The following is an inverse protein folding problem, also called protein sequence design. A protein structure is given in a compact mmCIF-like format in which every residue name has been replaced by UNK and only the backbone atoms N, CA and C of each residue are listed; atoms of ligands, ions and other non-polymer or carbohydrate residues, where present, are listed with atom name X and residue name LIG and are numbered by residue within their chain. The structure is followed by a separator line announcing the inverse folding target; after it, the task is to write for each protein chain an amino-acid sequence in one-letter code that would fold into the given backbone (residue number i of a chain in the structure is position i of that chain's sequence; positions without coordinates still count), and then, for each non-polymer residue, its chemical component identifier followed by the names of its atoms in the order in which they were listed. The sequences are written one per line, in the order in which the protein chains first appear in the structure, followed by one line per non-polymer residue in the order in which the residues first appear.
data_IF_455174276061
#
_entry.id   IF_455174276061
#
_cell.length_a   1.000
_cell.length_b   1.000
_cell.length_c   1.000
_cell.angle_alpha   90.00
_cell.angle_beta   90.00
_cell.angle_gamma   90.00
#
_symmetry.space_group_name_H-M   'P 1'
#
loop_
_entity.id
_entity.type
_entity.pdbx_description
1 polymer ?
#
# COMPACT_ATOMS: atom_id res chain seq x y z
N UNK A 1 -13.55 -32.64 23.71
CA UNK A 1 -12.83 -33.66 22.43
C UNK A 1 -12.50 -32.88 21.54
N UNK A 2 -11.41 -32.78 20.97
CA UNK A 2 -11.48 -32.26 19.03
C UNK A 2 -12.44 -32.42 18.07
N UNK A 3 -12.60 -32.04 17.41
CA UNK A 3 -13.34 -33.08 16.20
C UNK A 3 -12.49 -32.97 15.33
N UNK A 4 -11.38 -32.47 15.37
CA UNK A 4 -9.95 -33.23 14.42
C UNK A 4 -9.63 -34.66 14.89
N UNK A 5 -9.03 -35.51 14.36
CA UNK A 5 -9.26 -37.18 14.30
C UNK A 5 -7.57 -36.95 14.87
N UNK A 6 -7.26 -36.19 14.52
CA UNK A 6 -5.78 -36.16 14.55
C UNK A 6 -4.84 -35.67 16.15
N UNK A 7 -5.88 -34.37 16.00
CA UNK A 7 -5.95 -33.89 17.98
C UNK A 7 -6.50 -34.45 18.94
N UNK A 8 -7.51 -35.13 18.22
CA UNK A 8 -7.96 -36.64 19.17
C UNK A 8 -7.11 -37.25 19.97
N UNK A 9 -5.97 -37.81 19.38
CA UNK A 9 -5.35 -38.95 18.94
C UNK A 9 -4.05 -38.39 19.60
N UNK A 10 -3.90 -36.74 19.55
CA UNK A 10 -2.40 -36.90 20.52
C UNK A 10 -3.33 -36.43 22.07
N UNK A 11 -4.04 -36.11 22.01
CA UNK A 11 -4.44 -35.56 23.31
C UNK A 11 -4.75 -37.13 24.09
N UNK A 12 -5.40 -37.89 23.23
CA UNK A 12 -5.19 -39.58 23.95
C UNK A 12 -3.85 -39.73 24.89
N UNK A 13 -3.09 -39.67 23.72
CA UNK A 13 -1.70 -39.65 24.34
C UNK A 13 -0.97 -38.85 25.53
N UNK A 14 -1.54 -37.41 24.91
CA UNK A 14 -0.66 -36.95 26.39
C UNK A 14 -0.96 -37.02 27.76
N UNK A 15 -2.84 -37.97 27.77
CA UNK A 15 -3.23 -37.87 29.05
C UNK A 15 -2.82 -39.01 29.54
N UNK A 16 -2.56 -39.90 28.91
CA UNK A 16 -2.22 -41.93 29.51
C UNK A 16 -0.86 -41.77 29.09
N UNK A 17 0.68 -40.55 28.86
CA UNK A 17 1.77 -40.92 29.06
C UNK A 17 2.03 -41.14 30.24
N UNK A 18 2.93 -41.54 30.44
CA UNK A 18 4.06 -41.97 31.98
C UNK A 18 5.79 -42.39 31.58
N UNK A 19 6.26 -41.08 31.93
CA UNK A 19 6.00 -40.37 32.81
C UNK A 19 5.33 -38.78 32.13
N UNK A 20 4.89 -37.88 33.26
CA UNK A 20 3.66 -37.20 32.50
C UNK A 20 4.69 -36.14 31.43
N UNK A 21 3.86 -35.90 30.29
CA UNK A 21 4.80 -34.84 29.31
C UNK A 21 4.32 -33.56 29.85
N UNK A 22 3.48 -33.16 30.47
CA UNK A 22 2.63 -31.85 31.45
C UNK A 22 3.91 -31.12 32.10
N UNK A 23 4.27 -29.69 31.64
CA UNK A 23 4.85 -29.39 32.75
C UNK A 23 4.22 -27.69 33.44
N UNK A 24 4.78 -27.24 34.25
CA UNK A 24 4.11 -26.30 34.79
C UNK A 24 4.21 -25.01 34.47
N UNK A 25 5.45 -25.01 33.76
CA UNK A 25 6.13 -23.44 33.58
C UNK A 25 6.49 -23.81 31.71
N UNK A 26 6.69 -22.76 31.12
CA UNK A 26 7.28 -22.31 30.00
C UNK A 26 8.64 -22.77 30.14
N UNK A 27 9.15 -22.13 30.69
CA UNK A 27 10.98 -22.38 31.09
C UNK A 27 11.17 -23.45 31.03
N UNK A 28 10.46 -24.19 32.42
CA UNK A 28 10.21 -25.80 32.53
C UNK A 28 10.35 -26.37 31.27
N UNK A 29 9.47 -26.38 30.25
CA UNK A 29 9.26 -26.93 29.19
C UNK A 29 10.27 -26.75 27.83
N UNK A 30 10.78 -25.49 27.95
CA UNK A 30 12.20 -24.84 27.24
C UNK A 30 13.31 -25.98 27.65
N UNK A 31 13.19 -25.86 28.92
CA UNK A 31 14.29 -26.94 29.49
C UNK A 31 14.51 -28.24 29.06
N UNK A 32 13.65 -28.62 28.98
CA UNK A 32 13.16 -30.19 28.65
C UNK A 32 13.61 -30.45 27.50
N UNK A 33 13.00 -29.55 26.70
CA UNK A 33 13.27 -29.81 24.91
C UNK A 33 14.68 -29.93 25.12
N UNK A 34 15.24 -28.83 25.39
CA UNK A 34 16.64 -28.84 25.15
C UNK A 34 17.81 -29.89 25.69
N UNK A 35 17.21 -30.45 27.20
CA UNK A 35 17.70 -31.58 27.82
C UNK A 35 17.23 -32.90 26.64
N UNK A 36 16.24 -32.74 26.25
CA UNK A 36 16.06 -34.08 25.23
C UNK A 36 16.69 -34.89 24.42
N UNK A 37 17.27 -33.84 23.79
CA UNK A 37 17.74 -34.51 22.48
C UNK A 37 17.18 -34.72 21.38
N UNK A 38 16.18 -33.95 21.36
CA UNK A 38 15.72 -34.29 19.87
C UNK A 38 14.31 -35.30 20.23
N UNK A 39 14.33 -36.04 21.63
CA UNK A 39 13.40 -37.04 21.44
C UNK A 39 11.81 -36.38 22.62
N UNK A 40 11.53 -34.76 22.77
CA UNK A 40 10.71 -34.08 23.32
C UNK A 40 10.31 -33.11 22.49
N UNK A 41 8.95 -32.58 22.10
CA UNK A 41 8.18 -31.57 21.34
C UNK A 41 7.85 -30.96 22.30
N UNK A 42 8.04 -29.28 22.60
CA UNK A 42 6.75 -28.65 23.09
C UNK A 42 5.86 -28.15 22.17
N UNK A 43 4.77 -28.27 22.69
CA UNK A 43 3.72 -27.29 22.01
C UNK A 43 3.61 -25.82 22.64
N UNK A 44 3.42 -24.90 22.25
CA UNK A 44 3.53 -23.20 22.92
C UNK A 44 3.09 -22.55 21.84
N UNK A 45 2.71 -20.84 22.39
CA UNK A 45 2.38 -20.21 21.55
C UNK A 45 3.15 -19.68 20.28
N UNK A 46 2.68 -19.24 18.81
CA UNK A 46 3.95 -18.94 18.26
C UNK A 46 4.70 -17.48 18.71
N UNK A 47 4.09 -16.84 19.12
CA UNK A 47 4.73 -15.55 19.77
C UNK A 47 5.89 -16.03 20.59
N UNK A 48 5.80 -16.64 21.37
CA UNK A 48 6.37 -17.32 22.62
C UNK A 48 7.68 -18.02 21.71
N UNK A 49 7.32 -18.73 20.74
CA UNK A 49 8.06 -19.91 20.13
C UNK A 49 9.44 -19.07 19.29
N UNK A 50 8.39 -17.75 18.68
CA UNK A 50 9.37 -17.05 18.03
C UNK A 50 10.82 -15.91 18.19
N UNK A 51 10.02 -15.75 20.02
CA UNK A 51 10.62 -15.05 20.82
C UNK A 51 11.93 -15.99 21.96
N UNK A 52 11.55 -17.24 21.67
CA UNK A 52 12.30 -18.24 22.47
C UNK A 52 13.52 -18.80 21.31
N UNK A 53 13.51 -18.63 20.26
CA UNK A 53 14.29 -19.30 18.90
C UNK A 53 15.28 -17.79 18.28
N UNK A 54 14.86 -16.49 18.86
CA UNK A 54 15.71 -15.50 18.55
C UNK A 54 16.57 -15.80 19.83
N UNK A 55 16.66 -16.12 21.16
CA UNK A 55 17.60 -16.39 22.36
C UNK A 55 18.17 -17.02 22.05
N UNK A 56 19.45 -16.76 22.83
CA UNK A 56 20.85 -17.71 22.79
C UNK A 56 19.90 -18.86 23.92
N UNK A 57 20.75 -19.95 23.64
CA UNK A 57 21.79 -20.43 22.79
C UNK A 57 21.35 -20.54 21.07
N UNK A 58 20.00 -20.59 20.52
CA UNK A 58 19.75 -20.45 19.54
C UNK A 58 19.69 -21.91 19.16
N UNK A 59 19.23 -22.31 20.35
CA UNK A 59 19.03 -23.85 20.16
C UNK A 59 17.82 -24.87 20.24
N UNK A 60 16.60 -23.64 19.82
CA UNK A 60 14.93 -24.06 19.68
C UNK A 60 14.71 -23.46 18.40
N UNK A 61 13.45 -24.34 17.46
CA UNK A 61 13.40 -23.98 16.06
C UNK A 61 11.91 -24.32 16.35
N UNK A 62 11.24 -23.44 15.52
CA UNK A 62 10.10 -22.99 15.15
C UNK A 62 9.78 -24.44 13.51
N UNK A 63 8.63 -25.47 13.70
CA UNK A 63 8.79 -26.59 12.66
C UNK A 63 7.57 -26.18 12.42
N UNK A 64 6.80 -26.23 11.29
CA UNK A 64 5.71 -26.26 10.46
C UNK A 64 4.76 -25.24 11.09
N UNK A 65 3.42 -24.94 10.42
CA UNK A 65 2.66 -23.81 10.58
C UNK A 65 1.71 -23.64 11.94
N UNK A 66 1.52 -22.86 12.41
CA UNK A 66 0.83 -22.85 13.69
C UNK A 66 -0.90 -23.84 13.44
N UNK A 67 -1.34 -24.16 14.87
CA UNK A 67 -2.04 -25.50 14.31
C UNK A 67 -3.36 -24.67 14.92
N UNK A 68 -3.53 -23.32 14.88
CA UNK A 68 -5.10 -22.51 14.88
C UNK A 68 -4.47 -21.03 15.01
N UNK A 69 -5.63 -20.30 14.40
CA UNK A 69 -5.24 -18.85 14.45
C UNK A 69 -6.05 -18.04 16.20
N UNK A 70 -4.81 -17.68 16.51
CA UNK A 70 -5.74 -17.17 17.74
C UNK A 70 -5.13 -15.21 17.95
N UNK A 71 -5.80 -14.56 18.69
CA UNK A 71 -5.85 -13.22 19.17
C UNK A 71 -5.39 -12.95 20.45
N UNK A 72 -4.75 -11.96 20.44
CA UNK A 72 -4.48 -11.29 22.13
C UNK A 72 -5.64 -10.31 21.90
N UNK A 73 -6.57 -9.76 23.45
CA UNK A 73 -7.20 -9.06 23.52
C UNK A 73 -6.97 -8.36 24.77
N UNK A 74 -7.45 -6.92 25.34
CA UNK A 74 -7.26 -6.59 26.34
C UNK A 74 -8.57 -6.88 26.93
N UNK A 75 -8.75 -7.67 28.12
CA UNK A 75 -9.67 -8.20 28.66
C UNK A 75 -10.29 -6.73 29.90
N UNK A 76 -11.73 -6.19 29.50
CA UNK A 76 -12.33 -5.38 30.50
C UNK A 76 -13.63 -6.02 30.95
N UNK A 77 -14.01 -5.95 32.34
CA UNK A 77 -15.18 -6.28 33.32
C UNK A 77 -16.19 -5.65 31.71
N UNK A 78 -17.60 -7.40 31.56
CA UNK A 78 -18.62 -6.64 31.08
C UNK A 78 -19.50 -5.19 31.81
N UNK A 79 -19.79 -4.54 30.92
CA UNK A 79 -20.29 -3.52 31.19
C UNK A 79 -19.38 -2.35 31.62
N UNK A 80 -18.29 -2.43 31.38
CA UNK A 80 -16.93 -1.40 31.68
C UNK A 80 -17.04 -0.37 30.63
N UNK A 81 -16.61 1.11 31.10
CA UNK A 81 -16.92 2.27 30.48
C UNK A 81 -15.69 2.12 29.71
N UNK A 82 -14.67 1.50 29.96
CA UNK A 82 -13.30 1.33 29.13
C UNK A 82 -13.21 0.56 27.45
N UNK A 83 -14.57 -0.15 27.52
CA UNK A 83 -14.92 -0.97 26.21
C UNK A 83 -15.02 -0.24 25.08
N UNK A 84 -15.55 1.15 25.39
CA UNK A 84 -16.29 2.55 24.51
C UNK A 84 -15.38 3.60 24.32
N UNK A 85 -14.40 3.46 25.21
CA UNK A 85 -13.17 4.77 25.25
C UNK A 85 -12.16 4.51 24.56
N UNK A 86 -11.69 3.52 23.50
CA UNK A 86 -10.83 3.29 22.46
C UNK A 86 -11.18 2.98 21.15
N UNK A 87 -11.65 4.08 20.28
CA UNK A 87 -11.24 4.37 19.08
C UNK A 87 -12.15 5.82 18.75
N UNK A 88 -10.98 6.17 18.87
CA UNK A 88 -10.94 7.67 18.24
C UNK A 88 -10.57 7.38 16.59
N UNK A 89 -11.37 7.19 16.18
CA UNK A 89 -11.30 7.44 14.64
C UNK A 89 -10.84 8.59 14.37
N UNK A 90 -9.63 8.93 13.42
CA UNK A 90 -9.15 10.13 13.23
C UNK A 90 -10.60 11.05 12.64
N UNK A 91 -10.49 11.85 13.07
CA UNK A 91 -12.10 12.71 13.07
C UNK A 91 -11.96 13.11 11.47
N UNK A 92 -13.04 13.63 10.96
CA UNK A 92 -12.88 14.61 9.42
C UNK A 92 -11.63 16.04 9.91
N UNK A 93 -11.66 16.48 11.04
CA UNK A 93 -10.88 17.85 11.26
C UNK A 93 -9.40 16.84 10.55
N UNK A 94 -8.79 15.78 10.98
CA UNK A 94 -7.17 15.64 10.26
C UNK A 94 -7.44 15.30 9.14
N UNK A 95 -8.40 15.33 7.84
CA UNK A 95 -8.13 15.10 6.51
C UNK A 95 -8.75 16.27 5.71
N UNK A 96 -9.95 17.10 6.57
CA UNK A 96 -9.96 18.14 5.88
C UNK A 96 -8.77 18.92 5.08
N UNK A 97 -7.63 19.35 5.93
CA UNK A 97 -6.85 19.57 5.03
C UNK A 97 -6.20 19.12 3.60
N UNK A 98 -6.34 18.11 3.37
CA UNK A 98 -6.10 17.67 1.96
C UNK A 98 -7.25 18.34 1.09
N UNK A 99 -8.08 17.69 1.57
CA UNK A 99 -9.48 18.55 0.56
C UNK A 99 -8.71 20.13 0.28
N UNK A 100 -8.52 20.68 1.04
CA UNK A 100 -8.39 22.17 1.08
C UNK A 100 -7.74 22.27 -0.09
N UNK A 101 -6.25 21.57 0.27
CA UNK A 101 -5.07 21.82 -0.88
C UNK A 101 -5.26 21.47 -2.15
N UNK A 102 -6.31 20.08 -2.47
CA UNK A 102 -6.71 19.90 -3.86
C UNK A 102 -7.58 21.16 -4.15
N UNK A 103 -8.39 21.41 -3.61
CA UNK A 103 -9.68 22.21 -4.47
C UNK A 103 -8.91 23.82 -4.67
N UNK A 104 -7.73 24.23 -3.41
CA UNK A 104 -6.90 25.43 -3.82
C UNK A 104 -6.11 25.02 -5.03
N UNK A 105 -5.34 24.16 -5.24
CA UNK A 105 -4.84 23.71 -6.71
C UNK A 105 -5.18 24.03 -7.73
N UNK A 106 -6.82 23.55 -7.92
CA UNK A 106 -7.69 23.01 -8.81
C UNK A 106 -7.83 24.70 -9.34
N UNK A 107 -7.87 25.56 -8.45
CA UNK A 107 -8.39 27.04 -8.42
C UNK A 107 -7.33 28.05 -9.06
N UNK A 108 -6.22 27.44 -8.66
CA UNK A 108 -5.07 28.72 -9.29
C UNK A 108 -4.28 27.83 -10.39
N UNK A 109 -4.44 26.33 -10.78
CA UNK A 109 -4.48 26.47 -12.02
C UNK A 109 -5.19 26.31 -12.92
N UNK A 110 -6.49 26.57 -13.13
CA UNK A 110 -7.76 27.18 -13.64
C UNK A 110 -7.11 28.82 -13.74
N UNK A 111 -6.88 29.43 -12.79
CA UNK A 111 -6.22 31.21 -12.75
C UNK A 111 -5.20 30.90 -13.42
N UNK A 112 -4.19 30.46 -14.23
CA UNK A 112 -3.03 30.42 -14.56
C UNK A 112 -3.36 30.07 -15.93
N UNK A 113 -4.15 29.24 -16.68
CA UNK A 113 -4.74 28.75 -17.34
C UNK A 113 -5.31 30.00 -18.36
N UNK A 114 -6.59 30.36 -17.26
CA UNK A 114 -7.11 31.98 -17.85
C UNK A 114 -6.16 33.30 -18.48
N UNK A 115 -4.82 33.33 -17.05
CA UNK A 115 -4.45 34.07 -17.40
C UNK A 115 -3.55 33.89 -18.81
N UNK A 116 -2.77 32.84 -18.98
CA UNK A 116 -2.17 32.68 -20.39
C UNK A 116 -2.98 32.66 -21.63
N UNK A 117 -4.11 31.83 -20.98
CA UNK A 117 -4.70 32.40 -22.40
C UNK A 117 -5.51 33.60 -23.02
N UNK A 118 -5.44 34.36 -21.85
CA UNK A 118 -5.70 36.43 -21.74
C UNK A 118 -4.52 36.26 -22.90
N UNK A 119 -3.23 36.18 -22.04
CA UNK A 119 -2.13 36.59 -22.97
C UNK A 119 -1.97 36.29 -24.36
N UNK A 120 -1.91 35.33 -24.64
CA UNK A 120 -2.00 34.79 -25.79
C UNK A 120 -2.76 34.67 -26.63
N UNK A 121 -4.08 34.69 -26.32
CA UNK A 121 -5.27 35.17 -27.09
C UNK A 121 -5.17 37.00 -28.14
N UNK A 122 -4.65 37.93 -27.24
CA UNK A 122 -4.37 39.01 -27.11
C UNK A 122 -3.17 39.38 -28.13
N UNK A 123 -1.98 38.63 -27.52
CA UNK A 123 -0.69 38.75 -28.41
C UNK A 123 -0.97 38.63 -30.22
N UNK A 124 -2.18 37.00 -30.40
CA UNK A 124 -2.30 36.88 -31.67
C UNK A 124 -3.51 38.18 -32.55
N UNK A 125 -4.46 38.33 -31.15
CA UNK A 125 -4.67 38.81 -31.81
C UNK A 125 -4.73 40.25 -32.33
N UNK A 126 -3.43 40.80 -31.54
CA UNK A 126 -2.23 42.25 -32.22
C UNK A 126 -1.75 41.52 -33.63
N UNK A 127 -0.81 40.53 -33.55
CA UNK A 127 -0.38 40.00 -35.17
C UNK A 127 -1.27 39.76 -35.67
N UNK A 128 -2.79 39.54 -35.74
CA UNK A 128 -3.42 39.53 -37.33
C UNK A 128 -3.88 41.33 -37.44
N UNK A 129 -3.47 41.81 -36.50
CA UNK A 129 -3.81 43.68 -36.67
C UNK A 129 -2.39 43.94 -37.75
N UNK A 130 -1.46 43.33 -37.24
CA UNK A 130 -0.46 44.11 -37.93
C UNK A 130 -0.03 42.83 -39.57
N UNK A 131 -0.78 42.04 -39.49
CA UNK A 131 -0.65 41.11 -40.43
C UNK A 131 -1.88 41.81 -41.87
N UNK A 132 -2.83 42.68 -41.22
CA UNK A 132 -4.08 43.30 -42.07
C UNK A 132 -3.36 44.65 -42.26
N UNK A 133 -2.37 45.39 -41.57
CA UNK A 133 -2.12 46.39 -42.08
C UNK A 133 -0.76 46.35 -43.03
N UNK A 134 -0.02 44.88 -43.35
CA UNK A 134 0.92 44.81 -44.22
C UNK A 134 0.00 44.92 -45.62
N UNK A 135 -1.58 43.97 -45.61
CA UNK A 135 -2.00 44.31 -47.36
C UNK A 135 -2.47 45.19 -47.52
N UNK A 136 -2.31 46.85 -46.83
CA UNK A 136 -2.68 47.61 -47.52
C UNK A 136 -1.70 48.56 -48.36
N UNK A 137 -0.97 47.66 -49.01
CA UNK A 137 0.32 48.47 -50.07
C UNK A 137 0.13 47.62 -51.13
N UNK A 138 -0.54 47.82 -52.35
CA UNK A 138 -0.78 47.04 -54.07
C UNK A 138 -1.82 46.94 -53.85
N UNK A 139 -3.08 47.13 -54.12
CA UNK A 139 -4.25 46.01 -54.85
C UNK A 139 -3.59 46.48 -56.19
N UNK A 140 -3.42 44.26 -56.80
CA UNK A 140 -3.61 44.36 -57.88
C UNK A 140 -3.72 43.23 -58.11
N UNK A 141 -5.19 42.04 -58.45
CA UNK A 141 -5.86 41.20 -58.97
C UNK A 141 -5.37 39.86 -58.76
N UNK A 142 -6.40 39.30 -58.69
CA UNK A 142 -6.67 37.41 -59.10
C UNK A 142 -6.44 36.59 -58.05
N UNK A 143 -7.99 35.52 -57.79
CA UNK A 143 -7.60 34.36 -56.91
C UNK A 143 -6.77 33.42 -57.96
N UNK A 144 -6.34 32.55 -56.66
CA UNK A 144 -6.34 31.06 -56.72
C UNK A 144 -6.36 30.28 -55.08
N UNK A 145 -6.92 29.24 -55.39
CA UNK A 145 -6.75 28.35 -54.48
C UNK A 145 -5.45 27.40 -54.11
N UNK A 146 -4.85 27.77 -53.25
CA UNK A 146 -3.28 26.41 -52.99
C UNK A 146 -3.79 26.26 -51.43
N UNK A 147 -4.19 24.66 -51.19
CA UNK A 147 -3.88 24.34 -49.61
C UNK A 147 -2.54 24.21 -50.10
N UNK A 148 -2.07 24.37 -48.31
CA UNK A 148 -0.81 24.45 -48.10
C UNK A 148 -0.62 24.00 -47.18
N UNK A 149 -0.58 22.42 -46.99
CA UNK A 149 -0.16 21.99 -45.32
C UNK A 149 1.30 22.50 -44.46
N UNK A 150 1.20 22.89 -43.44
CA UNK A 150 2.13 23.20 -42.56
C UNK A 150 1.62 23.49 -41.22
N UNK A 151 0.90 21.94 -40.79
CA UNK A 151 0.56 21.85 -39.36
C UNK A 151 2.05 21.43 -38.77
N UNK A 152 2.91 22.00 -38.14
CA UNK A 152 4.19 22.08 -37.74
C UNK A 152 4.01 20.94 -36.51
N UNK A 153 4.85 19.72 -36.88
CA UNK A 153 4.65 18.26 -35.53
C UNK A 153 5.17 19.34 -34.13
N UNK A 154 4.62 19.05 -33.19
CA UNK A 154 5.11 18.69 -31.68
C UNK A 154 4.57 17.46 -31.44
N UNK A 155 5.62 16.25 -31.03
CA UNK A 155 5.63 15.60 -29.88
C UNK A 155 5.11 14.02 -30.86
N UNK A 156 5.83 13.03 -30.24
CA UNK A 156 5.84 11.71 -30.18
C UNK A 156 6.75 10.71 -31.56
N UNK A 157 7.37 10.19 -31.07
CA UNK A 157 8.39 9.17 -30.35
C UNK A 157 7.84 7.85 -31.13
N UNK A 158 9.64 6.81 -30.96
CA UNK A 158 9.28 5.46 -31.62
C UNK A 158 9.75 5.21 -32.70
N UNK A 159 10.74 4.50 -33.40
CA UNK A 159 11.83 2.73 -32.93
C UNK A 159 11.59 2.58 -34.18
N UNK A 160 11.75 1.53 -35.33
CA UNK A 160 13.25 0.64 -34.53
C UNK A 160 13.70 0.20 -36.04
N UNK A 161 14.70 0.21 -35.80
CA UNK A 161 15.77 -1.21 -36.80
C UNK A 161 15.59 -0.73 -38.64
N UNK A 162 16.91 -0.76 -38.60
CA UNK A 162 17.91 -2.04 -39.60
C UNK A 162 16.60 -2.40 -41.14
N UNK A 163 17.64 -2.22 -42.26
CA UNK A 163 17.38 -2.78 -43.39
C UNK A 163 16.78 -4.11 -44.02
N UNK A 164 16.23 -3.88 -45.01
CA UNK A 164 16.11 -5.21 -45.72
C UNK A 164 16.09 -4.63 -47.57
N UNK A 165 16.55 -4.85 -48.08
CA UNK A 165 17.56 -5.65 -49.04
C UNK A 165 18.35 -4.98 -49.78
#
# INVERSE_FOLDING_TARGET
RSKIAVFDKMWTYMRSAEPSVFVRTTAEGVARVRKSKGKYAYLLESTMNEYIEQRKPCDTMKVGGNLDSKGYGIATPKGSSLRWEKTSALSLSNVAGVFYILVGGLGLAMLVALIEFCYKSRAEAKRMKVAKNAQNINPSSSQNSQNFATYKEGYNVYGIESVKI
#
